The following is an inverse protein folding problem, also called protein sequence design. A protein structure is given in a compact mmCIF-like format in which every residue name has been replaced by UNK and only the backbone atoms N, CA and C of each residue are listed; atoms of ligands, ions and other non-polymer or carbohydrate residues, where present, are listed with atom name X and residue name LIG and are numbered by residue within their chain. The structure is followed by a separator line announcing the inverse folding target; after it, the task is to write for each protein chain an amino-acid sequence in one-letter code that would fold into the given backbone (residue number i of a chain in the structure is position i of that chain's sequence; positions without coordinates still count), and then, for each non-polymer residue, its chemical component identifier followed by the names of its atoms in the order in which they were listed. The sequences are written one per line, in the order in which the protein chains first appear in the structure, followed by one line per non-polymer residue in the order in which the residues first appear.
data_IF_860233212355
#
_entry.id   IF_860233212355
#
_cell.length_a   1.000
_cell.length_b   1.000
_cell.length_c   1.000
_cell.angle_alpha   90.00
_cell.angle_beta   90.00
_cell.angle_gamma   90.00
#
_symmetry.space_group_name_H-M   'P 1'
#
loop_
_entity.id
_entity.type
_entity.pdbx_description
1 polymer ?
#
# COMPACT_ATOMS: atom_id res chain seq x y z
N UNK A 1 -30.76 -19.00 29.20
CA UNK A 1 -29.90 -18.80 27.85
C UNK A 1 -28.84 -18.29 28.10
N UNK A 2 -28.06 -18.83 27.24
CA UNK A 2 -26.42 -18.79 27.77
C UNK A 2 -25.83 -16.92 26.90
N UNK A 3 -25.17 -16.48 27.57
CA UNK A 3 -24.40 -15.26 27.15
C UNK A 3 -23.25 -16.13 26.25
N UNK A 4 -23.25 -15.30 25.40
CA UNK A 4 -22.17 -15.39 24.26
C UNK A 4 -21.08 -14.48 25.18
N UNK A 5 -20.60 -15.45 25.39
CA UNK A 5 -19.09 -14.48 25.61
C UNK A 5 -18.28 -14.74 24.23
N UNK A 6 -18.16 -13.00 23.58
CA UNK A 6 -17.46 -13.30 22.66
C UNK A 6 -15.79 -13.39 23.16
N UNK A 7 -15.27 -14.28 22.84
CA UNK A 7 -13.76 -14.24 22.84
C UNK A 7 -13.44 -13.32 21.96
N UNK A 8 -12.23 -12.75 22.87
CA UNK A 8 -11.64 -11.36 21.98
C UNK A 8 -10.52 -11.91 21.36
N UNK A 9 -10.39 -13.63 20.58
CA UNK A 9 -9.83 -14.15 19.49
C UNK A 9 -10.74 -14.23 18.45
N UNK A 10 -11.72 -13.54 18.70
CA UNK A 10 -12.41 -13.10 17.45
C UNK A 10 -12.70 -12.19 16.48
N UNK A 11 -11.85 -11.07 17.18
CA UNK A 11 -11.73 -9.62 16.47
C UNK A 11 -10.54 -9.74 15.91
N UNK A 12 -10.46 -9.42 14.34
CA UNK A 12 -9.44 -9.23 13.58
C UNK A 12 -8.18 -8.28 14.32
N UNK A 13 -7.40 -8.44 13.89
CA UNK A 13 -6.13 -7.76 14.30
C UNK A 13 -5.80 -6.90 13.38
N UNK A 14 -5.67 -5.61 13.06
CA UNK A 14 -5.09 -4.85 11.82
C UNK A 14 -3.84 -3.71 11.83
N UNK A 15 -3.14 -3.92 11.39
CA UNK A 15 -1.50 -3.66 11.03
C UNK A 15 -1.45 -2.79 9.51
N UNK A 16 -0.49 -1.86 9.84
CA UNK A 16 -0.25 -0.87 9.06
C UNK A 16 1.52 -0.92 8.68
N UNK A 17 1.90 -1.09 7.51
CA UNK A 17 3.59 -1.16 7.64
C UNK A 17 4.05 -0.73 6.12
N UNK A 18 4.81 -0.17 5.85
CA UNK A 18 5.40 -0.30 4.88
C UNK A 18 5.97 -1.03 4.13
N UNK A 19 6.22 -1.94 2.86
CA UNK A 19 6.72 -2.79 2.10
C UNK A 19 7.13 -2.45 0.54
N UNK A 20 8.10 -2.77 0.35
CA UNK A 20 8.78 -2.14 -1.11
C UNK A 20 8.31 -0.50 -1.33
N UNK A 21 8.03 0.28 -0.05
CA UNK A 21 8.26 1.65 -0.29
C UNK A 21 6.55 1.83 -0.13
N UNK A 22 5.77 1.25 0.16
CA UNK A 22 4.39 1.31 -0.05
C UNK A 22 3.73 0.97 0.91
N UNK A 23 2.32 2.17 1.61
CA UNK A 23 1.80 1.40 2.67
C UNK A 23 0.98 0.30 2.52
N UNK A 24 0.82 -0.68 3.05
CA UNK A 24 0.26 -2.23 3.24
C UNK A 24 -0.69 -2.28 4.29
N UNK A 25 -1.85 -2.55 4.22
CA UNK A 25 -2.59 -3.09 5.57
C UNK A 25 -2.82 -4.13 5.57
N UNK A 26 -2.35 -5.19 6.71
CA UNK A 26 -2.40 -6.40 6.92
C UNK A 26 -3.42 -6.93 8.19
N UNK A 27 -4.21 -7.64 7.48
CA UNK A 27 -5.62 -8.32 8.17
C UNK A 27 -5.17 -10.02 9.00
N UNK A 28 -5.56 -9.52 9.91
CA UNK A 28 -5.01 -11.01 10.84
C UNK A 28 -6.08 -11.72 11.89
N UNK A 29 -6.11 -12.84 11.77
CA UNK A 29 -6.70 -13.53 13.08
C UNK A 29 -5.53 -14.62 13.33
N UNK A 30 -5.96 -14.55 14.73
CA UNK A 30 -5.18 -15.31 15.49
C UNK A 30 -3.55 -15.05 15.89
N UNK A 31 -3.00 -15.61 16.02
CA UNK A 31 -1.21 -15.09 16.44
C UNK A 31 -0.64 -13.76 15.48
N UNK A 32 -1.16 -12.85 15.76
CA UNK A 32 0.21 -11.74 15.44
C UNK A 32 1.46 -11.98 15.15
N UNK A 33 1.62 -12.71 16.32
CA UNK A 33 3.81 -12.47 15.81
C UNK A 33 3.56 -14.66 15.70
N UNK A 34 4.01 -14.82 14.65
CA UNK A 34 4.56 -16.25 14.22
C UNK A 34 5.48 -16.43 15.00
N UNK A 35 6.10 -17.65 16.20
CA UNK A 35 7.02 -17.78 16.70
C UNK A 35 8.20 -18.59 16.05
N UNK A 36 9.41 -18.90 16.06
CA UNK A 36 10.44 -19.25 15.18
C UNK A 36 10.05 -21.21 15.41
N UNK A 37 8.85 -21.25 16.02
CA UNK A 37 9.08 -22.59 16.46
C UNK A 37 9.00 -23.45 14.60
N UNK A 38 9.13 -24.48 15.16
CA UNK A 38 9.36 -25.91 13.73
C UNK A 38 7.84 -26.05 13.12
N UNK A 39 6.72 -25.22 13.17
CA UNK A 39 5.77 -26.38 13.03
C UNK A 39 4.30 -25.22 12.81
N UNK A 40 4.54 -23.47 13.01
CA UNK A 40 3.71 -22.51 12.74
C UNK A 40 3.36 -22.78 10.86
N UNK A 41 2.04 -23.08 11.05
CA UNK A 41 1.23 -22.90 9.82
C UNK A 41 0.66 -21.58 10.01
N UNK A 42 0.66 -21.18 8.47
CA UNK A 42 -0.01 -19.51 8.63
C UNK A 42 -0.70 -19.53 7.31
N UNK A 43 -2.00 -19.53 7.26
CA UNK A 43 -3.07 -19.47 6.26
C UNK A 43 -2.80 -18.11 5.53
N UNK A 44 -2.30 -17.56 4.31
CA UNK A 44 -2.27 -16.12 3.50
C UNK A 44 -2.88 -16.60 2.56
N UNK A 45 -3.98 -15.11 2.64
CA UNK A 45 -4.79 -14.71 1.40
C UNK A 45 -4.37 -13.67 0.78
N UNK A 46 -4.32 -13.79 -0.09
CA UNK A 46 -3.72 -12.75 -1.44
C UNK A 46 -4.88 -12.32 -2.41
N UNK A 47 -5.11 -11.18 -1.53
CA UNK A 47 -6.64 -10.38 -2.49
C UNK A 47 -6.86 -10.64 -3.82
N UNK A 48 -7.62 -10.58 -4.42
CA UNK A 48 -8.07 -9.89 -6.17
C UNK A 48 -8.28 -8.69 -5.86
N UNK A 49 -8.56 -7.38 -7.06
CA UNK A 49 -9.50 -6.43 -7.09
C UNK A 49 -10.31 -6.09 -6.35
N UNK A 50 -10.53 -4.72 -5.20
CA UNK A 50 -9.79 -3.80 -5.78
C UNK A 50 -8.54 -4.30 -4.56
N UNK A 51 -8.18 -5.03 -4.19
CA UNK A 51 -6.96 -5.35 -3.22
C UNK A 51 -6.82 -4.62 -1.91
N UNK A 52 -8.22 -4.64 -1.67
CA UNK A 52 -8.38 -4.03 0.14
C UNK A 52 -8.36 -5.26 0.79
N UNK A 53 -8.35 -5.86 2.42
CA UNK A 53 -8.37 -6.58 3.33
C UNK A 53 -9.63 -6.91 3.75
N UNK A 54 -10.22 -5.66 4.14
CA UNK A 54 -11.81 -5.36 4.57
C UNK A 54 -12.62 -6.54 3.81
N UNK A 55 -12.57 -6.33 2.45
CA UNK A 55 -13.36 -7.54 1.62
C UNK A 55 -13.76 -9.21 2.36
N UNK A 56 -12.40 -9.37 2.84
CA UNK A 56 -12.15 -10.93 2.72
C UNK A 56 -12.68 -10.87 4.71
N UNK A 57 -12.58 -10.08 5.25
CA UNK A 57 -12.76 -10.18 6.81
C UNK A 57 -13.93 -11.31 7.58
N UNK A 58 -15.33 -11.36 6.47
CA UNK A 58 -16.06 -12.50 6.72
C UNK A 58 -15.17 -13.96 6.29
N UNK A 59 -14.79 -13.83 5.21
CA UNK A 59 -14.74 -14.95 4.90
C UNK A 59 -13.27 -15.45 5.88
N UNK A 60 -12.60 -15.02 6.11
CA UNK A 60 -10.91 -15.45 7.31
C UNK A 60 -11.50 -15.48 8.35
N UNK A 61 -12.47 -14.90 9.15
CA UNK A 61 -13.39 -15.22 10.40
C UNK A 61 -13.58 -16.35 10.15
N UNK A 62 -14.16 -16.72 8.99
CA UNK A 62 -14.87 -18.14 9.01
C UNK A 62 -14.15 -19.68 8.68
N UNK A 63 -12.78 -18.88 8.02
CA UNK A 63 -11.78 -19.95 7.84
C UNK A 63 -11.28 -20.25 9.30
N UNK A 64 -11.14 -19.42 9.76
CA UNK A 64 -10.30 -19.03 11.19
C UNK A 64 -10.79 -20.26 12.13
N UNK A 65 -12.42 -20.00 12.26
CA UNK A 65 -12.79 -21.09 13.30
C UNK A 65 -13.47 -22.07 12.27
N UNK A 66 -13.40 -22.15 11.24
CA UNK A 66 -13.93 -23.86 10.68
C UNK A 66 -12.25 -24.24 10.95
N UNK A 67 -10.91 -23.44 11.42
CA UNK A 67 -10.11 -24.30 11.85
C UNK A 67 -9.91 -24.55 13.40
N UNK A 68 -11.06 -24.28 14.29
CA UNK A 68 -11.08 -24.19 15.59
C UNK A 68 -10.23 -23.07 16.41
N UNK A 69 -10.00 -22.89 15.42
CA UNK A 69 -8.82 -20.95 15.90
C UNK A 69 -7.21 -21.41 15.69
N UNK A 70 -6.65 -22.93 15.56
CA UNK A 70 -5.29 -23.34 15.23
C UNK A 70 -4.67 -22.56 14.60
N UNK A 71 -5.24 -22.53 13.70
CA UNK A 71 -3.62 -21.73 12.64
C UNK A 71 -4.14 -20.01 12.33
N UNK A 72 -2.93 -19.48 12.13
CA UNK A 72 -3.52 -17.92 11.65
C UNK A 72 -3.44 -17.85 10.51
N UNK A 73 -4.21 -16.73 10.66
CA UNK A 73 -5.14 -16.70 8.66
C UNK A 73 -4.96 -14.68 8.88
N UNK A 74 -3.60 -14.60 7.87
CA UNK A 74 -3.43 -13.37 7.54
C UNK A 74 -3.88 -13.04 6.00
N UNK A 75 -4.24 -11.93 5.99
CA UNK A 75 -4.52 -10.86 4.72
C UNK A 75 -3.51 -9.91 4.08
N UNK A 76 -3.12 -9.82 3.24
CA UNK A 76 -2.21 -8.41 3.05
C UNK A 76 -2.63 -7.86 1.95
N UNK A 77 -2.95 -6.76 1.76
CA UNK A 77 -3.49 -5.53 0.90
C UNK A 77 -2.72 -5.51 -0.56
N UNK A 78 -2.90 -5.58 -1.32
CA UNK A 78 -2.58 -5.09 -2.76
C UNK A 78 -1.44 -3.53 -2.51
N UNK A 79 -0.38 -3.28 -2.59
CA UNK A 79 0.74 -2.27 -2.60
C UNK A 79 -0.06 -1.04 -2.69
N UNK A 80 -0.37 0.15 -2.11
CA UNK A 80 -1.42 1.31 -1.62
C UNK A 80 -2.79 1.22 -2.15
N UNK A 81 -3.39 -0.29 -1.75
CA UNK A 81 -4.30 -0.45 -1.76
C UNK A 81 -5.49 -0.25 -0.35
N UNK A 82 -4.95 0.15 0.74
CA UNK A 82 -5.47 0.81 1.90
C UNK A 82 -5.29 2.32 1.83
N UNK A 83 -6.21 2.91 2.99
CA UNK A 83 -6.25 3.95 3.81
C UNK A 83 -5.07 4.04 4.62
N UNK A 84 -4.44 5.21 4.21
CA UNK A 84 -3.47 4.77 5.55
C UNK A 84 -3.82 5.89 6.62
N UNK A 85 -3.61 5.67 7.94
CA UNK A 85 -3.40 5.82 8.94
C UNK A 85 -3.35 7.81 8.60
N UNK A 86 -3.29 8.46 9.40
CA UNK A 86 -3.57 9.97 9.62
C UNK A 86 -2.05 10.72 9.19
N UNK A 87 -0.77 9.50 9.95
CA UNK A 87 0.61 9.59 10.22
C UNK A 87 1.37 8.92 9.02
N UNK A 88 0.97 8.63 8.38
CA UNK A 88 1.23 7.44 7.37
C UNK A 88 1.34 8.20 5.82
N UNK A 89 1.77 8.48 4.89
CA UNK A 89 1.35 8.62 3.34
C UNK A 89 1.79 7.36 2.71
N UNK A 90 0.79 7.29 1.51
CA UNK A 90 1.00 6.02 0.40
C UNK A 90 2.01 5.51 0.31
N UNK A 91 3.53 6.62 0.40
CA UNK A 91 4.70 5.82 -0.40
C UNK A 91 5.65 6.82 0.65
N UNK A 92 6.55 6.05 1.01
CA UNK A 92 7.65 6.11 1.85
C UNK A 92 8.51 7.19 1.04
N UNK A 93 8.75 6.64 -0.38
CA UNK A 93 9.85 7.36 -1.07
C UNK A 93 8.85 7.13 -2.21
N UNK A 94 8.68 8.12 -2.89
CA UNK A 94 7.95 7.90 -4.05
C UNK A 94 9.03 7.67 -5.61
N UNK A 95 10.14 8.00 -5.24
CA UNK A 95 11.22 7.43 -6.33
C UNK A 95 11.62 5.99 -6.20
N UNK A 96 11.55 5.49 -4.83
CA UNK A 96 11.70 4.09 -5.34
C UNK A 96 10.18 3.56 -5.47
N UNK A 97 9.46 3.67 -4.59
CA UNK A 97 8.00 3.39 -5.35
C UNK A 97 7.68 3.24 -6.84
N UNK A 98 8.02 4.51 -7.57
CA UNK A 98 8.14 4.16 -9.27
C UNK A 98 9.34 3.47 -9.91
N UNK A 99 10.77 3.13 -9.40
CA UNK A 99 11.67 2.32 -9.60
C UNK A 99 11.33 0.75 -9.60
N UNK A 100 10.59 0.55 -7.78
CA UNK A 100 10.11 -0.84 -8.60
C UNK A 100 8.89 -1.41 -8.76
N UNK A 101 8.05 -0.30 -9.60
CA UNK A 101 6.96 -0.37 -10.55
C UNK A 101 6.08 -1.03 -8.78
N UNK A 102 5.89 -0.60 -7.70
CA UNK A 102 5.28 -1.18 -6.84
C UNK A 102 3.90 -1.46 -6.94
N UNK A 103 3.24 -0.82 -8.13
CA UNK A 103 1.69 -0.63 -8.01
C UNK A 103 1.10 -1.37 -9.28
N UNK A 104 2.49 -2.28 -10.58
CA UNK A 104 2.74 -2.76 -11.36
C UNK A 104 2.67 -4.54 -11.25
N UNK A 105 2.10 -4.98 -11.77
CA UNK A 105 1.71 -6.75 -11.39
C UNK A 105 3.04 -7.21 -11.16
N UNK A 106 4.52 -6.82 -11.59
CA UNK A 106 5.59 -7.05 -10.96
C UNK A 106 6.09 -7.03 -9.76
N UNK A 107 5.84 -5.69 -9.52
CA UNK A 107 6.11 -5.04 -8.27
C UNK A 107 5.13 -5.64 -6.90
N UNK A 108 3.90 -5.79 -7.60
CA UNK A 108 3.05 -6.81 -6.43
C UNK A 108 3.34 -8.19 -5.93
N UNK A 109 4.17 -8.85 -7.05
CA UNK A 109 4.56 -10.15 -6.53
C UNK A 109 5.86 -9.94 -5.80
N UNK A 110 6.55 -8.94 -6.28
CA UNK A 110 7.71 -8.98 -5.11
C UNK A 110 7.46 -8.13 -3.60
N UNK A 111 6.92 -7.39 -3.88
CA UNK A 111 5.79 -6.74 -2.69
C UNK A 111 5.42 -8.02 -1.69
N UNK A 112 4.69 -8.76 -2.12
CA UNK A 112 4.10 -9.96 -1.19
C UNK A 112 5.38 -10.96 -0.56
N UNK A 113 6.63 -10.92 -1.48
CA UNK A 113 7.63 -12.31 -1.49
C UNK A 113 8.49 -11.04 -0.36
N UNK A 114 8.82 -10.03 -0.50
CA UNK A 114 9.73 -9.16 0.63
C UNK A 114 8.81 -9.33 1.65
N UNK A 115 7.21 -9.15 2.08
CA UNK A 115 6.77 -8.75 3.05
C UNK A 115 7.00 -10.18 3.90
N UNK A 116 7.09 -11.29 3.02
CA UNK A 116 6.94 -12.53 3.49
C UNK A 116 8.42 -12.80 4.17
N UNK A 117 9.43 -12.35 3.80
CA UNK A 117 10.69 -12.79 4.07
C UNK A 117 11.08 -11.77 5.03
N UNK A 118 10.02 -10.36 5.37
CA UNK A 118 10.43 -9.87 6.16
C UNK A 118 9.63 -9.88 7.61
N UNK A 119 8.12 -10.54 7.32
CA UNK A 119 7.59 -10.83 8.45
C UNK A 119 7.09 -11.66 9.08
N UNK A 120 7.45 -12.93 7.80
CA UNK A 120 7.10 -14.48 8.32
C UNK A 120 8.04 -15.28 8.35
N UNK A 121 8.35 -15.99 9.59
CA UNK A 121 10.07 -16.99 9.93
C UNK A 121 10.05 -17.67 9.11
N UNK A 122 10.82 -17.96 8.09
CA UNK A 122 11.30 -19.09 6.94
C UNK A 122 10.97 -20.27 7.01
N UNK A 123 11.18 -20.87 8.56
CA UNK A 123 10.73 -22.30 8.85
C UNK A 123 8.78 -22.31 8.54
N UNK A 124 7.93 -20.78 8.86
CA UNK A 124 6.98 -21.01 8.91
C UNK A 124 6.17 -22.01 7.43
N UNK A 125 4.86 -22.96 7.51
CA UNK A 125 4.57 -23.71 6.66
C UNK A 125 3.09 -23.07 6.34
N UNK A 126 3.30 -22.64 4.55
CA UNK A 126 2.02 -22.01 3.72
C UNK A 126 1.28 -22.34 3.38
N UNK A 127 -0.16 -22.14 3.92
CA UNK A 127 -1.67 -22.59 2.79
C UNK A 127 -1.45 -21.01 2.63
N UNK A 128 -1.44 -21.06 0.81
CA UNK A 128 -1.84 -19.76 -0.32
C UNK A 128 -3.07 -19.65 -0.43
N UNK A 129 -3.93 -18.84 -0.18
CA UNK A 129 -5.04 -18.52 -0.80
C UNK A 129 -5.41 -17.03 -1.69
N UNK A 130 -5.35 -17.46 -3.06
CA UNK A 130 -5.57 -16.52 -3.77
C UNK A 130 -7.16 -16.24 -4.35
N UNK A 131 -7.48 -15.18 -4.30
CA UNK A 131 -8.68 -14.64 -5.37
C UNK A 131 -8.58 -14.25 -6.39
N UNK A 132 -9.19 -14.36 -7.79
CA UNK A 132 -8.85 -13.52 -8.96
C UNK A 132 -7.22 -13.59 -9.38
N UNK A 133 -6.82 -12.07 -9.94
CA UNK A 133 -5.47 -11.90 -10.04
C UNK A 133 -4.42 -12.27 -8.89
N UNK A 134 -4.81 -12.49 -7.30
CA UNK A 134 -4.50 -12.85 -6.38
C UNK A 134 -3.84 -14.66 -6.39
N UNK A 135 -4.63 -15.01 -7.31
CA UNK A 135 -4.23 -16.43 -7.94
C UNK A 135 -2.62 -16.38 -8.85
N UNK A 136 -2.87 -15.35 -10.23
CA UNK A 136 -1.67 -15.22 -10.79
C UNK A 136 -0.58 -15.42 -9.76
N UNK A 137 -0.51 -13.95 -8.45
CA UNK A 137 0.51 -13.25 -7.71
C UNK A 137 0.97 -14.32 -7.60
N UNK A 138 -0.10 -15.87 -7.04
CA UNK A 138 0.53 -16.69 -5.82
C UNK A 138 1.63 -17.65 -6.84
N UNK A 139 0.84 -17.87 -7.98
CA UNK A 139 1.94 -18.85 -8.82
C UNK A 139 3.28 -18.33 -9.22
N UNK A 140 3.26 -16.78 -9.60
CA UNK A 140 4.34 -16.39 -9.69
C UNK A 140 5.82 -15.77 -8.41
N UNK A 141 4.78 -15.84 -7.26
CA UNK A 141 5.77 -15.82 -5.93
C UNK A 141 6.29 -17.43 -5.98
N UNK A 142 5.66 -18.39 -6.62
CA UNK A 142 6.06 -19.48 -6.36
C UNK A 142 7.07 -20.16 -6.99
N UNK A 143 6.64 -19.87 -8.24
CA UNK A 143 7.96 -19.98 -9.16
C UNK A 143 9.14 -19.04 -9.15
N UNK A 144 9.38 -17.70 -8.31
CA UNK A 144 10.32 -17.47 -8.35
C UNK A 144 10.89 -17.43 -7.29
N UNK A 145 10.53 -17.69 -6.05
CA UNK A 145 11.04 -18.30 -4.76
C UNK A 145 10.43 -19.95 -4.44
N UNK A 146 11.42 -21.02 -4.83
CA UNK A 146 10.98 -22.30 -4.23
C UNK A 146 11.48 -22.32 -3.12
N UNK A 147 11.77 -21.85 -2.47
CA UNK A 147 12.58 -22.08 -1.20
C UNK A 147 11.06 -22.12 -0.25
N UNK A 148 10.02 -21.10 -0.69
CA UNK A 148 8.34 -21.80 0.04
C UNK A 148 7.91 -22.35 0.58
N UNK A 149 7.74 -22.63 1.95
CA UNK A 149 7.05 -24.13 2.19
C UNK A 149 5.88 -23.76 2.53
N UNK A 150 5.36 -24.06 0.91
CA UNK A 150 4.27 -24.21 0.69
C UNK A 150 3.32 -25.35 0.42
N UNK A 151 2.59 -25.30 1.40
CA UNK A 151 1.74 -27.02 1.74
C UNK A 151 0.63 -27.11 0.83
N UNK A 152 -0.36 -26.04 0.53
CA UNK A 152 -1.33 -26.19 -0.56
C UNK A 152 -1.51 -24.54 -0.95
N UNK A 153 -1.83 -24.87 -2.36
CA UNK A 153 -2.43 -23.73 -3.05
C UNK A 153 -3.84 -23.78 -3.13
N UNK A 154 -4.80 -22.94 -2.68
CA UNK A 154 -5.91 -22.59 -3.52
C UNK A 154 -6.49 -21.33 -4.14
N UNK A 155 -7.08 -21.30 -5.59
CA UNK A 155 -7.28 -20.57 -6.08
C UNK A 155 -8.56 -20.19 -6.28
N UNK A 156 -9.04 -19.34 -5.76
CA UNK A 156 -10.99 -18.96 -5.78
C UNK A 156 -10.96 -18.13 -7.22
N UNK A 157 -11.65 -18.26 -7.99
CA UNK A 157 -12.50 -18.07 -9.08
C UNK A 157 -10.77 -17.26 -9.98
N UNK A 158 -9.70 -18.52 -10.04
CA UNK A 158 -8.46 -17.86 -10.58
C UNK A 158 -8.96 -17.18 -12.03
N UNK A 159 -8.03 -15.97 -12.06
CA UNK A 159 -7.51 -15.08 -13.24
C UNK A 159 -6.13 -15.48 -13.79
N UNK A 160 -5.78 -16.91 -14.32
CA UNK A 160 -4.65 -17.25 -14.57
C UNK A 160 -3.47 -16.72 -16.46
N UNK A 161 -5.17 -16.83 -17.02
CA UNK A 161 -4.41 -17.07 -18.47
C UNK A 161 -5.01 -15.71 -18.68
N UNK A 162 -4.25 -14.91 -19.84
CA UNK A 162 -3.89 -13.51 -20.21
C UNK A 162 -5.54 -13.01 -20.04
N UNK A 163 -6.09 -12.57 -19.35
CA UNK A 163 -7.19 -11.48 -19.30
C UNK A 163 -7.49 -10.48 -20.45
N UNK A 164 -6.43 -9.94 -20.60
CA UNK A 164 -6.34 -8.85 -21.92
C UNK A 164 -7.10 -9.63 -23.27
N UNK A 165 -6.51 -10.82 -23.41
CA UNK A 165 -6.79 -11.60 -24.83
C UNK A 165 -7.91 -12.46 -24.81
N UNK A 166 -8.81 -12.49 -23.56
CA UNK A 166 -10.24 -13.06 -23.36
C UNK A 166 -10.76 -12.44 -24.46
N UNK A 167 -11.98 -12.96 -25.18
CA UNK A 167 -12.83 -12.45 -25.91
C UNK A 167 -13.40 -11.10 -25.82
N UNK A 168 -13.48 -10.72 -23.60
CA UNK A 168 -14.44 -10.09 -23.26
C UNK A 168 -13.19 -8.91 -22.69
N UNK A 169 -12.07 -9.57 -22.67
CA UNK A 169 -10.93 -8.54 -22.29
C UNK A 169 -10.64 -7.63 -23.28
N UNK A 170 -10.42 -8.28 -24.76
CA UNK A 170 -10.30 -7.43 -25.91
C UNK A 170 -11.38 -6.12 -26.03
N UNK A 171 -12.21 -6.61 -25.88
CA UNK A 171 -12.97 -5.44 -25.76
C UNK A 171 -13.36 -4.33 -24.36
N UNK A 172 -12.71 -4.70 -23.10
CA UNK A 172 -13.21 -4.10 -21.95
C UNK A 172 -11.67 -3.18 -21.99
N UNK A 173 -10.48 -4.01 -22.07
CA UNK A 173 -9.59 -3.45 -21.91
C UNK A 173 -9.08 -1.75 -22.44
N UNK A 174 -9.51 -2.14 -24.08
CA UNK A 174 -9.36 -0.20 -24.60
C UNK A 174 -10.43 0.90 -24.23
N UNK A 175 -11.62 0.30 -23.77
CA UNK A 175 -12.63 0.71 -23.28
C UNK A 175 -12.17 1.27 -21.81
N UNK A 176 -11.63 0.90 -21.15
CA UNK A 176 -10.88 1.00 -19.87
C UNK A 176 -9.78 2.05 -19.96
N UNK A 177 -8.75 1.47 -20.86
CA UNK A 177 -7.46 2.44 -21.06
C UNK A 177 -8.06 3.64 -21.24
N UNK A 178 -9.38 4.15 -22.49
CA UNK A 178 -10.03 5.32 -23.11
C UNK A 178 -10.47 6.23 -21.71
N UNK A 179 -11.23 5.43 -20.99
CA UNK A 179 -11.86 6.02 -19.31
C UNK A 179 -10.82 7.21 -18.40
N UNK A 180 -9.20 6.35 -18.67
CA UNK A 180 -8.22 6.99 -17.81
C UNK A 180 -7.80 8.31 -18.24
N UNK A 181 -8.00 9.19 -19.50
CA UNK A 181 -8.33 10.22 -19.89
C UNK A 181 -9.26 10.82 -19.32
N UNK A 182 -10.49 10.26 -18.97
CA UNK A 182 -11.25 11.08 -18.50
C UNK A 182 -10.99 11.83 -16.87
N UNK A 183 -9.99 10.71 -16.46
CA UNK A 183 -9.71 11.18 -14.89
C UNK A 183 -8.26 12.42 -15.39
N UNK A 184 -7.63 12.48 -16.10
CA UNK A 184 -6.80 13.49 -16.36
C UNK A 184 -7.60 14.29 -16.90
N UNK A 185 -8.51 14.86 -17.64
CA UNK A 185 -9.72 15.93 -17.99
C UNK A 185 -9.71 17.19 -16.86
N UNK A 186 -8.84 18.31 -16.62
CA UNK A 186 -8.86 19.34 -15.64
C UNK A 186 -10.37 19.60 -15.85
N UNK A 187 -10.82 19.75 -14.54
CA UNK A 187 -12.14 20.22 -14.36
C UNK A 187 -11.72 21.65 -14.64
N UNK A 188 -11.93 22.41 -15.88
CA UNK A 188 -11.86 24.18 -15.55
C UNK A 188 -12.59 25.06 -14.72
N UNK A 189 -11.59 25.73 -13.64
CA UNK A 189 -12.69 26.16 -12.29
C UNK A 189 -12.90 27.12 -13.16
N UNK A 190 -14.73 27.34 -13.43
CA UNK A 190 -15.58 28.27 -13.85
C UNK A 190 -15.10 29.66 -12.97
N UNK A 191 -14.26 30.32 -13.20
CA UNK A 191 -14.08 31.37 -12.82
C UNK A 191 -15.43 31.88 -12.48
N UNK A 192 -15.98 32.45 -11.54
CA UNK A 192 -17.34 33.65 -11.26
C UNK A 192 -17.06 34.76 -11.51
N UNK A 193 -16.89 35.63 -12.43
CA UNK A 193 -17.28 37.21 -13.13
C UNK A 193 -17.73 37.59 -11.77
N UNK A 194 -17.33 38.18 -10.86
CA UNK A 194 -17.93 39.48 -10.14
C UNK A 194 -18.05 40.71 -10.40
N UNK A 195 -18.68 41.46 -11.18
CA UNK A 195 -18.61 42.72 -11.79
C UNK A 195 -18.48 43.45 -10.58
N UNK A 196 -17.61 44.51 -11.14
CA UNK A 196 -18.02 45.92 -10.05
C UNK A 196 -18.52 46.70 -9.01
N UNK A 197 -17.45 47.71 -8.51
CA UNK A 197 -17.34 48.73 -8.35
C UNK A 197 -16.88 49.71 -8.19
N UNK A 198 -16.96 51.23 -8.73
CA UNK A 198 -15.50 51.92 -9.00
C UNK A 198 -16.37 53.66 -8.19
N UNK A 199 -15.10 53.79 -8.20
CA UNK A 199 -14.76 55.16 -7.71
C UNK A 199 -14.52 56.16 -6.66
N UNK A 200 -14.07 56.77 -5.69
CA UNK A 200 -12.88 58.06 -6.50
C UNK A 200 -11.87 58.52 -5.24
N UNK A 201 -10.85 58.84 -5.31
CA UNK A 201 -10.04 60.11 -4.79
C UNK A 201 -9.84 60.16 -3.25
N UNK A 202 -8.19 60.50 -2.94
CA UNK A 202 -7.57 61.87 -3.07
C UNK A 202 -6.29 62.11 -3.09
N UNK A 203 -5.60 62.89 -3.26
CA UNK A 203 -4.27 63.11 -3.52
C UNK A 203 -3.65 63.82 -2.32
N UNK A 204 -2.36 63.41 -2.33
CA UNK A 204 -1.23 64.82 -1.59
C UNK A 204 -0.35 63.73 -0.79
N UNK A 205 0.94 63.89 -1.26
CA UNK A 205 2.15 64.89 -1.36
C UNK A 205 2.93 64.55 0.03
N UNK A 206 4.14 64.36 -0.46
CA UNK A 206 5.66 65.19 0.02
C UNK A 206 5.66 64.38 1.96
N UNK A 207 7.44 63.86 2.00
CA UNK A 207 7.98 64.22 2.14
C UNK A 207 9.32 63.01 2.45
N UNK A 208 10.79 62.85 1.91
CA UNK A 208 11.77 62.72 2.33
C UNK A 208 12.51 63.57 3.19
N UNK A 209 14.07 63.25 3.86
CA UNK A 209 14.69 62.63 3.92
C UNK A 209 15.17 62.24 5.63
N UNK A 210 15.99 61.24 5.89
CA UNK A 210 17.87 62.15 6.56
C UNK A 210 18.30 60.21 7.06
N UNK A 211 19.43 60.28 6.25
CA UNK A 211 20.94 60.10 6.89
C UNK A 211 21.17 58.44 7.57
N UNK A 212 22.07 57.87 6.66
CA UNK A 212 22.34 56.15 7.50
C UNK A 212 23.56 56.44 8.17
N UNK A 213 24.48 55.59 8.26
CA UNK A 213 25.15 54.54 7.63
C UNK A 213 25.60 53.60 7.34
N UNK A 214 26.11 52.17 6.82
CA UNK A 214 27.20 51.17 7.10
C UNK A 214 27.42 50.50 7.83
N UNK A 215 27.83 49.34 7.49
CA UNK A 215 29.02 48.40 7.89
C UNK A 215 28.26 46.91 7.28
N UNK A 216 28.98 46.49 6.00
CA UNK A 216 30.30 46.07 5.82
C UNK A 216 30.59 44.19 5.49
N UNK A 217 29.88 43.67 5.11
CA UNK A 217 30.69 42.35 4.73
C UNK A 217 31.93 42.18 3.93
N UNK A 218 32.59 41.43 4.70
CA UNK A 218 33.61 40.70 3.59
C UNK A 218 35.00 39.55 4.99
N UNK A 219 34.74 38.81 4.76
CA UNK A 219 35.81 37.62 4.42
C UNK A 219 36.81 37.12 5.42
N UNK A 220 36.85 35.87 5.33
CA UNK A 220 38.33 34.93 5.87
C UNK A 220 38.09 34.58 6.84
N UNK A 221 38.81 32.97 6.35
CA UNK A 221 40.00 32.06 7.52
C UNK A 221 39.16 30.82 7.98
N UNK A 222 39.42 29.59 7.04
CA UNK A 222 40.68 29.07 7.13
C UNK A 222 40.55 27.80 8.76
N UNK A 223 40.93 27.49 8.55
CA UNK A 223 41.35 25.83 8.32
C UNK A 223 41.74 24.74 9.32
N UNK A 224 40.71 23.57 9.10
CA UNK A 224 41.93 22.07 10.02
C UNK A 224 41.38 21.11 9.42
N UNK A 225 41.08 20.08 8.58
CA UNK A 225 42.19 18.81 8.70
C UNK A 225 42.21 17.76 10.39
N UNK A 226 42.58 16.29 9.59
CA UNK A 226 42.68 15.28 10.57
C UNK A 226 41.84 14.72 11.49
N UNK A 227 41.77 13.44 11.74
CA UNK A 227 42.24 12.13 11.29
C UNK A 227 41.34 11.09 11.66
N UNK A 228 41.31 9.93 11.18
CA UNK A 228 40.88 8.81 11.50
C UNK A 228 40.78 8.60 13.33
N UNK A 229 40.22 7.66 13.98
CA UNK A 229 40.06 6.18 14.69
C UNK A 229 38.68 5.64 14.62
#
# INVERSE_FOLDING_TARGET
MGSLETDDTDKPNTDFLYCNGAITEVLKYGSCKLQQSKHDTLILVIPGNPGVVGFYTTFMQTLYRAFSCRFSVWCVSHAGHCEPPDHMDMTEDASLAEELDVFGINGQIEHKLTFLRKHVPRETRLVLIGHSIGCYIILEMMKRDPELKVLKAVMLFPTIERMAQTPQGRVVTPVICQLRYVAYFPFPAVAAAGAAQTQPGHSGAERNPISGPSRDQTHRGAAERRLCS
#
